data_IF_304717149519
#
_entry.id   IF_304717149519
#
_cell.length_a   1.000
_cell.length_b   1.000
_cell.length_c   1.000
_cell.angle_alpha   90.00
_cell.angle_beta   90.00
_cell.angle_gamma   90.00
#
_symmetry.space_group_name_H-M   'P 1'
#
loop_
_entity.id
_entity.type
_entity.pdbx_description
1 polymer ?
#
# COMPACT_ATOMS: atom_id res chain seq x y z
N UNK A 1 47.01 -6.90 -25.63
CA UNK A 1 46.36 -6.95 -24.61
C UNK A 1 45.26 -6.16 -24.16
N UNK A 2 43.95 -7.42 -24.02
CA UNK A 2 42.61 -6.85 -23.80
C UNK A 2 42.75 -6.92 -21.98
N UNK A 3 42.18 -5.88 -21.84
CA UNK A 3 41.69 -5.39 -20.46
C UNK A 3 40.03 -5.60 -20.45
N UNK A 4 39.52 -6.91 -19.95
CA UNK A 4 38.36 -6.83 -19.36
C UNK A 4 37.92 -6.64 -18.24
N UNK A 5 37.34 -5.45 -18.27
CA UNK A 5 36.70 -4.55 -17.08
C UNK A 5 35.40 -5.78 -17.00
N UNK A 6 35.09 -6.73 -16.16
CA UNK A 6 34.21 -7.24 -15.14
C UNK A 6 34.23 -7.04 -13.90
N UNK A 7 33.56 -6.07 -13.88
CA UNK A 7 33.19 -5.01 -12.33
C UNK A 7 31.98 -6.34 -12.13
N UNK A 8 32.40 -6.86 -11.13
CA UNK A 8 31.00 -7.91 -10.70
C UNK A 8 30.46 -6.90 -9.73
N UNK A 9 29.57 -6.13 -10.01
CA UNK A 9 28.83 -5.62 -8.87
C UNK A 9 27.61 -6.37 -8.21
N UNK A 10 28.75 -6.04 -6.77
CA UNK A 10 27.85 -6.82 -6.16
C UNK A 10 26.42 -6.17 -5.69
N UNK A 11 25.63 -7.78 -5.61
CA UNK A 11 24.27 -7.68 -5.51
C UNK A 11 24.09 -7.25 -4.16
N UNK A 12 23.31 -5.77 -3.95
CA UNK A 12 22.73 -5.01 -2.60
C UNK A 12 22.14 -6.18 -1.60
N UNK A 13 22.20 -6.48 -0.89
CA UNK A 13 21.66 -7.03 0.00
C UNK A 13 19.75 -6.45 -0.17
N UNK A 14 18.76 -7.96 -0.42
CA UNK A 14 17.27 -7.36 -0.17
C UNK A 14 16.84 -6.43 1.03
N UNK A 15 15.94 -5.67 0.66
CA UNK A 15 15.50 -4.81 1.88
C UNK A 15 14.53 -5.50 2.42
N UNK A 16 14.25 -5.22 3.94
CA UNK A 16 13.63 -6.17 4.40
C UNK A 16 11.96 -6.50 4.26
N UNK A 17 11.52 -5.60 2.96
CA UNK A 17 10.43 -5.60 2.63
C UNK A 17 10.12 -6.59 1.55
N UNK A 18 11.50 -6.91 1.00
CA UNK A 18 11.69 -8.08 -0.12
C UNK A 18 11.99 -9.15 0.50
N UNK A 19 12.29 -9.60 1.86
CA UNK A 19 11.83 -11.09 2.27
C UNK A 19 10.74 -11.94 2.30
N UNK A 20 11.11 -13.22 2.14
CA UNK A 20 9.62 -13.92 2.04
C UNK A 20 9.42 -13.99 3.33
N UNK A 21 8.46 -14.43 3.49
CA UNK A 21 7.09 -14.00 4.59
C UNK A 21 8.01 -15.96 5.28
N UNK A 22 7.91 -15.41 6.59
CA UNK A 22 8.66 -16.46 7.71
C UNK A 22 7.70 -17.04 8.29
N UNK A 23 7.68 -18.66 8.51
CA UNK A 23 6.70 -19.65 8.92
C UNK A 23 6.46 -19.28 10.44
N UNK A 24 7.13 -18.75 11.07
CA UNK A 24 6.87 -18.50 12.77
C UNK A 24 6.48 -17.42 12.88
N UNK A 25 5.51 -17.51 13.84
CA UNK A 25 5.21 -16.47 15.15
C UNK A 25 6.12 -15.52 15.56
N UNK A 26 6.32 -14.25 15.55
CA UNK A 26 7.00 -13.77 17.17
C UNK A 26 5.70 -12.80 17.87
N UNK A 27 6.15 -12.84 19.06
CA UNK A 27 5.43 -11.83 20.31
C UNK A 27 6.09 -10.74 19.87
N UNK A 28 5.70 -9.59 20.08
CA UNK A 28 6.40 -8.61 19.79
C UNK A 28 6.28 -8.04 21.49
N UNK A 29 5.26 -7.50 21.80
CA UNK A 29 4.39 -7.23 23.22
C UNK A 29 3.66 -8.86 23.33
N UNK A 30 3.09 -8.39 24.93
CA UNK A 30 2.25 -9.43 25.79
C UNK A 30 0.81 -9.61 24.73
N UNK A 31 0.22 -10.77 24.13
CA UNK A 31 -0.50 -11.01 23.73
C UNK A 31 -0.40 -10.11 22.11
N UNK A 32 0.61 -9.99 21.89
CA UNK A 32 0.53 -9.17 20.39
C UNK A 32 1.79 -10.38 19.63
N UNK A 33 0.94 -10.46 18.62
CA UNK A 33 2.19 -11.72 17.84
C UNK A 33 1.99 -10.82 16.25
N UNK A 34 3.29 -11.03 15.91
CA UNK A 34 3.30 -10.57 14.47
C UNK A 34 3.04 -11.78 13.59
N UNK A 35 2.55 -12.14 12.34
CA UNK A 35 2.37 -13.20 11.30
C UNK A 35 3.14 -12.18 10.31
N UNK A 36 4.10 -13.15 9.20
CA UNK A 36 4.48 -12.68 7.94
C UNK A 36 3.37 -13.55 7.24
N UNK A 37 3.07 -12.84 6.12
CA UNK A 37 2.13 -13.59 5.33
C UNK A 37 2.09 -13.05 3.86
N UNK A 38 2.53 -13.94 3.28
CA UNK A 38 3.57 -13.77 1.65
C UNK A 38 2.80 -13.03 0.63
N UNK A 39 3.34 -12.11 -0.18
CA UNK A 39 2.82 -11.04 -0.79
C UNK A 39 3.16 -11.68 -1.92
N UNK A 40 2.69 -11.36 -3.53
CA UNK A 40 3.55 -11.67 -4.77
C UNK A 40 3.33 -10.34 -5.54
N UNK A 41 3.37 -9.50 -4.80
CA UNK A 41 3.76 -7.57 -5.69
C UNK A 41 4.88 -7.31 -5.91
N UNK A 42 5.19 -6.10 -6.72
CA UNK A 42 6.55 -5.82 -7.28
C UNK A 42 7.49 -5.37 -6.00
N UNK A 43 8.93 -6.06 -5.45
CA UNK A 43 9.31 -5.75 -4.29
C UNK A 43 8.92 -5.21 -2.94
N UNK A 44 7.74 -6.77 -2.53
CA UNK A 44 7.16 -7.32 -1.46
C UNK A 44 7.31 -8.48 -1.68
N UNK A 45 7.69 -8.91 -0.61
CA UNK A 45 7.46 -10.74 -0.66
C UNK A 45 6.42 -11.30 0.83
N UNK A 46 6.83 -10.03 1.88
CA UNK A 46 5.44 -10.19 2.61
C UNK A 46 4.92 -9.09 2.86
N UNK A 47 3.74 -9.00 4.03
CA UNK A 47 3.02 -8.05 4.84
C UNK A 47 3.18 -8.68 6.30
N UNK A 48 3.13 -7.90 7.29
CA UNK A 48 2.88 -8.19 8.68
C UNK A 48 1.61 -8.03 8.52
N UNK A 49 1.07 -9.64 9.66
CA UNK A 49 -0.01 -9.53 10.25
C UNK A 49 -0.11 -9.36 11.70
N UNK A 50 -1.20 -8.63 12.47
CA UNK A 50 -0.54 -8.73 13.79
C UNK A 50 -1.89 -9.03 14.45
N UNK A 51 -2.02 -10.45 15.82
CA UNK A 51 -2.91 -10.91 16.06
C UNK A 51 -2.71 -10.10 17.41
N UNK A 52 -3.82 -9.73 18.16
CA UNK A 52 -3.95 -9.14 19.18
C UNK A 52 -5.05 -9.95 20.23
N UNK A 53 -4.83 -10.26 21.04
CA UNK A 53 -5.45 -11.84 21.81
C UNK A 53 -5.93 -10.87 22.85
N UNK A 54 -7.34 -11.05 23.49
CA UNK A 54 -8.34 -11.02 24.52
C UNK A 54 -9.02 -11.94 24.45
N UNK A 55 -10.06 -11.81 25.45
CA UNK A 55 -10.74 -12.77 26.01
C UNK A 55 -11.61 -13.74 25.57
N UNK A 56 -12.26 -12.24 24.15
CA UNK A 56 -13.34 -13.27 23.24
C UNK A 56 -12.74 -13.49 21.75
N UNK A 57 -11.12 -13.65 22.08
CA UNK A 57 -10.06 -14.58 20.86
C UNK A 57 -9.25 -13.62 20.38
N UNK A 58 -9.28 -13.21 19.20
CA UNK A 58 -8.22 -12.29 18.49
C UNK A 58 -8.72 -11.57 17.38
N UNK A 59 -8.13 -9.84 17.89
CA UNK A 59 -8.39 -9.11 16.64
C UNK A 59 -7.20 -9.29 15.39
N UNK A 60 -7.40 -9.08 14.27
CA UNK A 60 -6.65 -9.23 13.58
C UNK A 60 -6.06 -8.03 12.82
N UNK A 61 -4.98 -7.33 12.49
CA UNK A 61 -4.69 -5.64 12.09
C UNK A 61 -3.76 -6.59 10.92
N UNK A 62 -4.64 -5.68 9.35
CA UNK A 62 -4.59 -6.49 8.44
C UNK A 62 -4.01 -7.56 8.04
N UNK A 63 -4.73 -8.66 7.57
CA UNK A 63 -4.80 -9.95 7.21
C UNK A 63 -4.36 -10.52 5.78
N UNK A 64 -4.20 -9.32 5.60
CA UNK A 64 -2.94 -10.05 4.28
C UNK A 64 -3.68 -9.98 3.21
N UNK A 65 -3.21 -10.74 1.91
CA UNK A 65 -4.10 -10.48 0.28
C UNK A 65 -5.01 -11.93 0.41
N UNK A 66 -6.21 -12.36 -0.26
CA UNK A 66 -7.04 -13.23 -0.26
C UNK A 66 -6.85 -14.35 -0.90
N UNK A 67 -5.50 -14.58 -0.98
CA UNK A 67 -4.70 -15.75 -2.05
C UNK A 67 -4.89 -16.66 -1.25
N UNK A 68 -5.04 -17.80 -1.88
CA UNK A 68 -4.85 -19.28 -1.13
C UNK A 68 -3.25 -19.65 -0.30
N UNK A 69 -2.16 -19.04 -0.69
CA UNK A 69 -1.13 -18.92 -0.28
C UNK A 69 -0.96 -18.06 0.71
N UNK A 70 -1.58 -17.05 0.59
CA UNK A 70 -2.13 -15.90 2.19
C UNK A 70 -2.64 -16.32 2.91
N UNK A 71 -4.00 -16.65 2.58
CA UNK A 71 -4.93 -17.20 3.40
C UNK A 71 -4.68 -18.68 4.36
N UNK A 72 -3.53 -19.67 3.75
CA UNK A 72 -2.84 -20.73 4.38
C UNK A 72 -1.50 -20.35 5.05
N UNK A 73 -1.03 -19.37 4.95
CA UNK A 73 -0.34 -18.80 6.04
C UNK A 73 -0.81 -18.46 7.16
N UNK A 74 -2.17 -17.73 6.70
CA UNK A 74 -2.77 -17.14 7.92
C UNK A 74 -3.05 -18.13 9.05
N UNK A 75 -3.96 -19.11 8.59
CA UNK A 75 -4.29 -20.34 9.17
C UNK A 75 -3.55 -21.01 9.94
N UNK A 76 -2.25 -21.37 9.11
CA UNK A 76 -0.98 -21.90 9.78
C UNK A 76 -0.76 -20.98 11.05
N UNK A 77 -0.53 -20.19 10.86
CA UNK A 77 0.03 -18.94 11.96
C UNK A 77 -1.00 -18.57 13.16
N UNK A 78 -2.57 -18.70 13.00
CA UNK A 78 -2.76 -19.02 13.76
C UNK A 78 -3.44 -20.41 14.89
N UNK A 79 -2.94 -21.27 14.06
CA UNK A 79 -2.85 -22.19 14.19
C UNK A 79 -1.43 -23.00 15.19
N UNK A 80 -0.58 -22.09 15.66
CA UNK A 80 0.72 -21.89 16.49
C UNK A 80 0.28 -21.39 17.58
N UNK A 81 -1.04 -20.53 17.65
CA UNK A 81 -1.38 -19.25 18.84
C UNK A 81 -2.74 -20.58 19.10
N UNK A 82 -2.88 -21.93 18.89
CA UNK A 82 -3.85 -22.69 19.45
C UNK A 82 -5.20 -22.07 18.86
N UNK A 83 -5.24 -21.25 17.76
CA UNK A 83 -6.74 -20.34 17.43
C UNK A 83 -7.11 -21.27 15.88
N UNK A 84 -8.08 -21.17 15.51
CA UNK A 84 -8.43 -21.10 14.18
C UNK A 84 -9.20 -19.19 14.18
N UNK A 85 -9.63 -19.87 12.51
CA UNK A 85 -10.57 -18.24 11.58
C UNK A 85 -11.71 -18.07 12.20
N UNK A 86 -11.89 -19.14 13.48
CA UNK A 86 -13.57 -18.68 14.26
C UNK A 86 -13.27 -17.98 15.58
N UNK A 87 -11.84 -17.91 16.29
CA UNK A 87 -11.58 -17.32 17.00
C UNK A 87 -11.20 -15.85 17.00
N UNK A 88 -11.43 -14.96 15.43
CA UNK A 88 -11.23 -13.55 15.03
C UNK A 88 -12.59 -13.15 15.12
N UNK A 89 -12.79 -11.97 16.03
CA UNK A 89 -14.24 -11.22 16.14
C UNK A 89 -13.80 -9.83 15.89
N UNK A 90 -12.39 -9.26 15.20
CA UNK A 90 -12.32 -8.14 14.81
C UNK A 90 -11.63 -7.68 13.24
N UNK A 91 -10.83 -7.47 12.33
CA UNK A 91 -10.13 -7.20 11.79
C UNK A 91 -10.48 -5.99 11.52
N UNK A 92 -8.98 -5.37 11.54
CA UNK A 92 -8.34 -3.20 11.70
C UNK A 92 -7.89 -3.85 10.07
N UNK A 93 -8.31 -3.33 9.30
CA UNK A 93 -7.33 -2.32 8.27
C UNK A 93 -7.31 -1.10 8.65
N UNK A 94 -5.83 -0.74 8.50
CA UNK A 94 -4.67 0.41 8.41
C UNK A 94 -5.49 0.71 6.95
N UNK A 95 -5.30 0.60 5.78
CA UNK A 95 -5.64 1.85 4.60
C UNK A 95 -6.38 -0.06 3.43
N UNK A 96 -6.69 1.14 2.23
CA UNK A 96 -7.46 0.82 1.28
C UNK A 96 -6.29 0.41 -0.10
N UNK A 97 -5.33 -0.61 0.62
CA UNK A 97 -4.42 -1.56 -0.29
C UNK A 97 -4.78 -3.02 -0.17
N UNK A 98 -4.94 -3.95 -1.27
CA UNK A 98 -5.87 -5.09 -1.40
C UNK A 98 -4.62 -5.89 -0.53
N UNK A 99 -3.39 -5.76 0.00
CA UNK A 99 -2.50 -6.99 0.59
C UNK A 99 -2.80 -6.57 2.47
N UNK A 100 -4.02 -5.37 2.39
CA UNK A 100 -4.26 -4.84 3.91
C UNK A 100 -5.26 -5.84 4.62
N UNK A 101 -6.63 -5.13 3.92
CA UNK A 101 -7.62 -5.83 3.68
C UNK A 101 -8.03 -6.94 2.78
N UNK A 102 -7.18 -7.41 1.78
CA UNK A 102 -7.89 -8.46 0.98
C UNK A 102 -8.42 -9.77 1.92
N UNK A 103 -7.99 -10.67 2.71
CA UNK A 103 -8.05 -11.11 3.96
C UNK A 103 -9.32 -11.19 4.35
N UNK A 104 -9.82 -10.11 4.75
CA UNK A 104 -11.32 -9.45 5.52
C UNK A 104 -12.12 -9.98 4.27
N UNK A 105 -12.59 -10.60 3.17
CA UNK A 105 -13.13 -11.20 2.83
C UNK A 105 -13.83 -12.34 3.30
N UNK A 106 -12.59 -13.07 3.40
CA UNK A 106 -12.73 -14.57 3.35
C UNK A 106 -13.07 -14.42 4.94
N UNK A 107 -12.45 -13.94 6.25
CA UNK A 107 -13.40 -13.95 7.55
C UNK A 107 -14.78 -13.56 7.09
N UNK A 108 -15.00 -12.89 6.84
CA UNK A 108 -16.48 -11.87 6.68
C UNK A 108 -17.55 -13.35 5.73
N UNK A 109 -16.86 -14.00 4.83
CA UNK A 109 -17.29 -15.15 4.11
C UNK A 109 -17.94 -16.66 5.44
N UNK A 110 -16.97 -16.63 6.30
CA UNK A 110 -17.02 -17.91 7.35
C UNK A 110 -17.70 -17.27 8.76
N UNK A 111 -17.92 -16.12 8.83
CA UNK A 111 -18.41 -15.72 10.37
C UNK A 111 -18.74 -14.34 9.99
N UNK A 112 -19.29 -13.94 11.02
CA UNK A 112 -19.71 -12.25 11.61
C UNK A 112 -18.38 -11.54 12.17
N UNK A 113 -17.68 -10.81 11.76
CA UNK A 113 -16.21 -10.19 12.42
C UNK A 113 -16.84 -8.09 12.52
N UNK A 114 -16.27 -8.14 13.47
CA UNK A 114 -16.17 -6.31 12.45
C UNK A 114 -15.24 -6.40 12.05
N UNK A 115 -15.03 -5.05 11.20
CA UNK A 115 -14.26 -4.37 10.18
C UNK A 115 -14.26 -3.27 10.59
N UNK A 116 -12.74 -2.90 11.51
CA UNK A 116 -12.35 -1.30 11.58
C UNK A 116 -11.66 -0.70 10.45
N UNK A 117 -11.99 0.41 10.46
CA UNK A 117 -11.25 1.18 9.30
C UNK A 117 -11.02 2.86 9.81
N UNK A 118 -10.22 3.83 9.00
CA UNK A 118 -10.80 4.86 9.43
C UNK A 118 -11.97 5.70 8.02
N UNK A 119 -12.92 6.44 8.99
CA UNK A 119 -14.30 7.09 7.95
C UNK A 119 -14.30 7.40 7.06
N UNK A 120 -12.96 7.87 6.44
CA UNK A 120 -12.70 8.13 4.92
C UNK A 120 -12.43 6.55 3.88
N UNK A 121 -12.30 5.70 4.71
CA UNK A 121 -12.02 4.38 4.01
C UNK A 121 -12.81 4.05 2.43
N UNK A 122 -11.70 4.39 1.37
CA UNK A 122 -11.95 3.98 -0.07
C UNK A 122 -10.91 3.76 -0.53
N UNK A 123 -10.78 2.91 -1.69
CA UNK A 123 -9.89 2.82 -2.68
C UNK A 123 -10.07 3.76 -3.77
N UNK A 124 -9.02 4.23 -4.21
CA UNK A 124 -8.71 5.25 -5.29
C UNK A 124 -8.95 4.33 -6.75
N UNK A 125 -8.35 2.53 -6.29
CA UNK A 125 -8.81 1.75 -7.55
C UNK A 125 -10.02 1.18 -7.94
N UNK A 126 -10.94 1.20 -6.98
CA UNK A 126 -12.50 0.95 -6.88
C UNK A 126 -13.09 2.17 -7.80
N UNK A 127 -13.99 1.82 -8.87
CA UNK A 127 -14.75 2.97 -8.97
C UNK A 127 -15.29 3.54 -8.22
N UNK A 128 -15.76 4.94 -7.96
CA UNK A 128 -17.04 5.65 -7.46
C UNK A 128 -18.28 4.64 -7.20
N UNK A 129 -18.82 3.96 -7.60
CA UNK A 129 -19.89 2.96 -8.29
C UNK A 129 -19.05 1.64 -8.04
N UNK A 130 -18.87 1.26 -7.50
CA UNK A 130 -18.35 -0.93 -7.27
C UNK A 130 -19.53 -1.60 -8.48
N UNK A 131 -20.61 -1.15 -8.09
CA UNK A 131 -21.81 -1.76 -9.00
C UNK A 131 -21.77 -1.44 -11.08
N UNK A 132 -20.95 -0.95 -10.95
CA UNK A 132 -20.87 -0.46 -12.69
C UNK A 132 -19.80 -0.95 -13.06
N UNK A 133 -19.31 -1.85 -12.78
CA UNK A 133 -18.01 -2.93 -12.62
C UNK A 133 -17.53 -3.87 -12.52
N UNK A 134 -18.22 -4.04 -11.41
CA UNK A 134 -17.84 -5.62 -10.31
C UNK A 134 -19.40 -6.93 -10.50
N UNK A 135 -20.69 -5.20 -10.86
CA UNK A 135 -21.81 -6.14 -11.19
C UNK A 135 -21.86 -6.25 -12.42
N UNK A 136 -20.84 -5.83 -13.44
CA UNK A 136 -21.32 -5.85 -15.15
C UNK A 136 -21.91 -7.36 -15.72
N UNK A 137 -22.66 -7.50 -15.83
CA UNK A 137 -23.41 -8.93 -16.20
C UNK A 137 -22.34 -9.21 -17.96
N UNK A 138 -21.60 -8.30 -18.35
CA UNK A 138 -21.16 -9.01 -19.49
C UNK A 138 -19.47 -8.83 -19.12
N UNK A 139 -19.08 -8.58 -17.89
CA UNK A 139 -17.31 -8.43 -17.39
C UNK A 139 -17.46 -9.76 -16.80
N UNK A 140 -18.95 -10.09 -15.48
CA UNK A 140 -18.75 -11.01 -14.51
C UNK A 140 -18.78 -12.59 -15.68
N UNK A 141 -19.40 -12.40 -16.93
CA UNK A 141 -19.45 -13.41 -17.26
C UNK A 141 -18.55 -13.98 -18.26
N UNK A 142 -17.16 -13.25 -18.04
CA UNK A 142 -15.84 -13.44 -18.86
C UNK A 142 -15.30 -15.14 -18.61
N UNK A 143 -14.70 -15.42 -19.13
CA UNK A 143 -13.71 -16.48 -19.19
C UNK A 143 -12.26 -16.46 -18.99
N UNK A 144 -11.65 -15.60 -17.55
CA UNK A 144 -10.01 -15.80 -17.60
C UNK A 144 -9.17 -16.48 -18.01
N UNK A 145 -10.02 -18.33 -18.58
CA UNK A 145 -9.23 -18.92 -19.04
C UNK A 145 -9.19 -18.42 -20.66
N UNK A 146 -9.53 -18.04 -21.01
CA UNK A 146 -10.36 -17.45 -22.48
C UNK A 146 -9.36 -16.30 -22.73
N UNK A 147 -8.61 -16.41 -23.95
CA UNK A 147 -8.00 -15.50 -24.61
C UNK A 147 -8.55 -13.86 -25.11
N UNK A 148 -9.88 -14.27 -25.83
CA UNK A 148 -10.32 -13.09 -26.30
C UNK A 148 -11.47 -12.53 -25.04
N UNK A 149 -12.03 -12.83 -23.84
CA UNK A 149 -12.38 -12.54 -22.75
C UNK A 149 -10.98 -11.91 -21.85
N UNK A 150 -9.91 -12.54 -21.92
CA UNK A 150 -9.14 -11.97 -21.09
C UNK A 150 -8.75 -10.64 -21.54
N UNK A 151 -8.98 -10.51 -23.12
CA UNK A 151 -8.73 -8.93 -24.00
C UNK A 151 -9.92 -7.67 -23.66
N UNK A 152 -10.83 -8.72 -24.13
CA UNK A 152 -12.43 -7.96 -23.44
C UNK A 152 -11.58 -7.15 -21.87
N UNK A 153 -11.73 -7.76 -20.76
CA UNK A 153 -11.38 -7.74 -19.24
C UNK A 153 -10.11 -6.63 -19.19
N UNK A 154 -9.22 -6.51 -19.92
CA UNK A 154 -7.95 -5.93 -20.27
C UNK A 154 -8.42 -4.45 -20.69
N UNK A 155 -8.53 -4.56 -22.34
CA UNK A 155 -9.77 -3.06 -22.48
C UNK A 155 -11.27 -2.30 -21.56
N UNK A 156 -11.56 -3.21 -20.78
CA UNK A 156 -12.48 -2.38 -19.28
C UNK A 156 -11.83 -1.83 -18.93
N UNK A 157 -10.52 -2.20 -18.08
CA UNK A 157 -9.30 -2.09 -17.22
C UNK A 157 -8.79 -0.61 -18.23
N UNK A 158 -8.78 -0.47 -18.98
CA UNK A 158 -8.30 0.83 -19.73
C UNK A 158 -8.65 2.12 -19.19
N UNK A 159 -7.70 3.08 -18.06
CA UNK A 159 -8.30 4.14 -18.20
C UNK A 159 -6.93 5.49 -18.21
N UNK A 160 -7.14 6.42 -18.49
CA UNK A 160 -6.44 7.36 -18.66
C UNK A 160 -5.68 8.14 -17.90
N UNK A 161 -4.62 7.98 -17.26
CA UNK A 161 -3.57 8.75 -15.99
C UNK A 161 -4.20 10.09 -16.19
N UNK A 162 -4.48 10.84 -15.35
CA UNK A 162 -3.95 12.08 -14.77
C UNK A 162 -3.03 12.77 -15.65
N UNK A 163 -2.35 12.29 -15.89
CA UNK A 163 -1.45 12.89 -16.78
C UNK A 163 -1.25 12.79 -18.07
N UNK A 164 -2.30 11.92 -18.86
CA UNK A 164 -3.08 12.26 -19.81
C UNK A 164 -2.29 10.51 -20.63
N UNK A 165 -1.95 9.51 -19.86
CA UNK A 165 -1.36 8.38 -20.95
C UNK A 165 -2.32 7.54 -20.44
N UNK A 166 -2.12 6.55 -21.19
CA UNK A 166 -3.49 5.04 -20.80
C UNK A 166 -2.37 4.36 -19.78
N UNK A 167 -3.33 4.23 -18.79
CA UNK A 167 -2.28 2.99 -18.03
C UNK A 167 -2.37 1.50 -18.84
N UNK A 168 -1.45 0.86 -18.21
CA UNK A 168 -1.19 -0.35 -19.38
C UNK A 168 -2.57 -1.49 -18.44
N UNK A 169 -3.01 -1.91 -18.77
CA UNK A 169 -3.83 -3.21 -18.00
C UNK A 169 -2.65 -4.26 -17.95
N UNK A 170 -3.28 -5.02 -16.99
CA UNK A 170 -2.31 -6.38 -16.07
C UNK A 170 -2.01 -7.30 -17.42
N UNK A 171 -0.88 -7.68 -17.65
CA UNK A 171 -0.77 -8.91 -18.70
C UNK A 171 -1.73 -9.80 -18.98
N UNK A 172 -1.88 -10.29 -20.14
CA UNK A 172 -2.90 -11.85 -20.50
C UNK A 172 -2.10 -12.85 -19.41
N UNK A 173 -1.02 -12.80 -18.95
CA UNK A 173 -0.77 -14.11 -17.99
C UNK A 173 -0.88 -13.68 -16.39
N UNK A 174 -0.71 -12.11 -16.26
CA UNK A 174 -1.09 -11.90 -14.83
C UNK A 174 -2.63 -12.29 -14.75
N UNK A 175 -3.56 -11.88 -15.26
CA UNK A 175 -4.85 -11.96 -15.34
C UNK A 175 -5.08 -13.35 -15.19
N UNK A 176 -4.57 -13.99 -16.45
CA UNK A 176 -4.70 -15.93 -16.17
C UNK A 176 -4.60 -16.44 -15.05
N UNK A 177 -2.99 -15.98 -14.20
CA UNK A 177 -3.31 -16.33 -12.94
C UNK A 177 -3.89 -15.61 -11.75
N UNK A 178 -4.57 -14.90 -11.78
CA UNK A 178 -5.90 -14.53 -11.21
C UNK A 178 -7.11 -14.84 -11.18
N UNK A 179 -7.21 -15.56 -12.57
CA UNK A 179 -8.35 -16.39 -12.57
C UNK A 179 -8.10 -17.88 -12.29
N UNK A 180 -7.18 -18.72 -12.18
CA UNK A 180 -6.78 -19.56 -11.71
C UNK A 180 -6.38 -19.87 -10.24
N UNK A 181 -6.31 -18.94 -9.39
CA UNK A 181 -6.15 -18.63 -7.94
C UNK A 181 -7.35 -18.17 -7.29
N UNK A 182 -8.39 -18.14 -8.13
CA UNK A 182 -9.52 -17.68 -7.63
C UNK A 182 -10.30 -16.22 -7.37
N UNK A 183 -8.76 -15.36 -8.08
CA UNK A 183 -8.64 -13.91 -8.58
C UNK A 183 -9.53 -13.02 -9.94
N UNK A 184 -10.78 -13.99 -10.09
CA UNK A 184 -11.24 -14.07 -11.06
C UNK A 184 -12.14 -12.82 -11.42
N UNK A 185 -12.80 -12.01 -12.03
CA UNK A 185 -13.43 -10.89 -12.67
C UNK A 185 -14.72 -10.80 -11.25
N UNK A 186 -15.55 -11.82 -10.67
CA UNK A 186 -16.07 -11.68 -9.29
C UNK A 186 -15.13 -11.70 -7.96
N UNK A 187 -13.52 -11.12 -8.12
CA UNK A 187 -12.73 -11.50 -6.81
C UNK A 187 -13.51 -9.93 -6.33
N UNK A 188 -13.79 -10.09 -5.23
CA UNK A 188 -14.02 -8.96 -3.92
C UNK A 188 -12.58 -8.25 -3.64
N UNK A 189 -11.58 -8.83 -4.03
CA UNK A 189 -9.82 -8.42 -3.98
C UNK A 189 -9.67 -7.07 -3.75
N UNK A 190 -10.52 -6.33 -5.26
CA UNK A 190 -10.57 -4.70 -5.50
C UNK A 190 -11.74 -4.19 -5.07
N UNK A 191 -12.14 -5.00 -4.37
CA UNK A 191 -13.69 -3.99 -3.88
C UNK A 191 -12.76 -3.87 -1.90
N UNK A 192 -13.43 -3.01 -1.75
CA UNK A 192 -12.89 -2.47 -0.34
C UNK A 192 -14.14 -3.44 0.72
N UNK A 193 -13.59 -4.19 1.81
CA UNK A 193 -14.55 -4.82 2.52
C UNK A 193 -15.74 -3.21 3.16
N UNK A 194 -16.54 -3.68 3.49
CA UNK A 194 -18.07 -3.24 4.14
C UNK A 194 -17.53 -2.93 5.76
N UNK A 195 -16.84 -1.89 5.83
CA UNK A 195 -16.63 -1.08 7.65
C UNK A 195 -17.78 -0.93 8.37
N UNK A 196 -18.01 -2.09 9.64
CA UNK A 196 -19.23 -1.64 10.40
C UNK A 196 -18.82 -1.27 11.76
N UNK A 197 -17.40 -0.61 11.96
CA UNK A 197 -17.02 0.05 12.93
C UNK A 197 -15.89 1.25 12.26
N UNK A 198 -16.35 2.34 12.29
CA UNK A 198 -15.37 3.29 11.67
C UNK A 198 -14.75 4.17 12.81
N UNK A 199 -13.35 4.69 12.48
CA UNK A 199 -13.16 6.09 13.92
C UNK A 199 -12.32 6.83 12.75
N UNK A 200 -12.27 7.98 13.49
CA UNK A 200 -11.60 9.68 13.14
C UNK A 200 -9.82 9.84 14.16
N UNK A 201 -9.74 10.72 13.40
CA UNK A 201 -7.98 10.81 14.10
C UNK A 201 -8.23 11.28 15.67
N UNK A 202 -7.80 10.67 16.40
CA UNK A 202 -7.54 10.77 17.82
C UNK A 202 -8.72 9.90 18.45
N UNK A 203 -9.18 8.86 18.04
CA UNK A 203 -9.85 8.56 18.74
C UNK A 203 -9.68 6.96 19.36
N UNK A 204 -10.57 7.06 20.90
CA UNK A 204 -9.80 5.87 21.65
C UNK A 204 -10.71 4.70 21.07
N UNK A 205 -9.72 3.07 21.07
CA UNK A 205 -9.81 2.01 20.41
C UNK A 205 -9.74 1.10 21.25
N UNK A 206 -10.74 0.55 22.14
CA UNK A 206 -10.13 -0.71 22.84
C UNK A 206 -10.31 -1.97 22.46
N UNK A 207 -9.30 -2.76 22.16
CA UNK A 207 -9.02 -3.97 21.53
C UNK A 207 -7.42 -4.07 21.74
N UNK A 208 -7.75 -5.86 22.28
CA UNK A 208 -6.91 -6.45 22.37
C UNK A 208 -6.07 -6.42 23.65
N UNK A 209 -6.88 -6.15 25.12
CA UNK A 209 -6.49 -6.04 25.92
C UNK A 209 -6.03 -4.48 26.65
N UNK A 210 -5.99 -3.57 25.15
CA UNK A 210 -5.25 -2.21 25.39
C UNK A 210 -6.20 -0.95 24.78
N UNK A 211 -5.83 -0.30 25.06
CA UNK A 211 -5.87 0.96 24.33
C UNK A 211 -5.26 2.39 23.09
N UNK A 212 -5.89 2.24 22.32
CA UNK A 212 -5.35 3.10 21.40
C UNK A 212 -5.94 3.82 21.20
N UNK A 213 -4.90 5.20 20.45
CA UNK A 213 -5.59 6.13 19.62
C UNK A 213 -5.21 5.44 18.36
N UNK A 214 -6.56 6.28 17.36
CA UNK A 214 -6.50 6.05 15.78
C UNK A 214 -5.84 7.63 15.44
N UNK A 215 -4.84 7.45 14.67
CA UNK A 215 -3.80 7.99 13.96
C UNK A 215 -4.20 8.67 12.64
N UNK A 216 -4.79 9.55 12.30
CA UNK A 216 -5.07 9.24 10.82
C UNK A 216 -3.75 9.97 10.04
N UNK A 217 -3.50 9.55 9.02
CA UNK A 217 -2.37 9.42 8.23
C UNK A 217 -2.04 9.59 6.83
N UNK A 218 -3.03 10.77 6.54
CA UNK A 218 -3.47 10.85 5.03
C UNK A 218 -1.55 10.83 4.17
N UNK A 219 -1.93 10.61 2.91
CA UNK A 219 -0.72 10.52 1.98
C UNK A 219 -0.45 9.48 0.73
N UNK A 220 0.22 8.22 1.89
CA UNK A 220 0.49 6.93 1.03
C UNK A 220 -1.19 6.82 0.19
N UNK A 221 -2.04 6.60 1.29
CA UNK A 221 -3.27 6.67 1.03
C UNK A 221 -4.46 7.81 1.73
N UNK A 222 -5.59 8.14 1.41
CA UNK A 222 -6.68 9.28 1.64
C UNK A 222 -7.07 8.39 3.42
N UNK A 223 -7.06 7.33 3.24
CA UNK A 223 -7.63 6.58 4.68
C UNK A 223 -6.66 5.91 5.75
N UNK A 224 -5.58 6.27 5.33
CA UNK A 224 -4.63 5.53 6.25
C UNK A 224 -4.43 5.86 7.66
N UNK A 225 -4.72 4.78 8.41
CA UNK A 225 -4.49 4.79 9.72
C UNK A 225 -3.44 4.05 10.36
N UNK A 226 -2.56 4.48 11.73
CA UNK A 226 -1.97 4.29 12.22
C UNK A 226 -3.09 3.68 13.96
N UNK A 227 -2.39 2.84 14.52
CA UNK A 227 -2.59 2.81 15.98
C UNK A 227 -1.21 2.87 16.80
N UNK A 228 -1.41 3.88 17.99
CA UNK A 228 -0.70 4.18 19.41
C UNK A 228 -1.13 4.02 20.38
N UNK A 229 -0.53 2.91 21.27
CA UNK A 229 -0.36 2.14 22.83
C UNK A 229 0.32 3.25 23.07
N UNK A 230 -0.65 4.78 23.77
CA UNK A 230 0.41 5.25 24.83
C UNK A 230 0.73 4.88 26.00
N UNK A 231 0.40 3.84 26.71
CA UNK A 231 0.84 2.97 27.97
C UNK A 231 1.92 2.30 27.64
N UNK A 232 2.01 1.22 26.71
CA UNK A 232 3.37 0.49 26.13
C UNK A 232 3.93 1.14 25.34
N UNK A 233 3.72 2.20 24.30
CA UNK A 233 4.44 3.03 23.46
C UNK A 233 4.37 2.04 22.56
N UNK A 234 4.16 0.95 21.76
CA UNK A 234 3.33 0.38 20.89
C UNK A 234 2.96 1.31 19.63
N UNK A 235 3.29 1.42 18.57
CA UNK A 235 3.25 1.96 17.22
C UNK A 235 3.06 1.04 15.63
N UNK A 236 1.55 1.02 15.75
CA UNK A 236 1.47 0.53 14.18
C UNK A 236 1.26 1.64 13.00
N UNK A 237 2.20 1.10 12.81
CA UNK A 237 2.55 2.78 11.63
C UNK A 237 1.59 2.15 9.93
N UNK A 238 1.55 1.29 10.12
CA UNK A 238 0.84 0.73 8.79
C UNK A 238 2.28 0.43 7.19
N UNK A 239 1.39 1.33 6.39
CA UNK A 239 2.49 1.88 5.53
C UNK A 239 2.93 2.91 5.27
N UNK A 240 2.71 3.68 6.36
CA UNK A 240 3.49 5.64 6.97
C UNK A 240 4.45 5.56 6.75
N UNK A 241 4.87 4.74 7.91
CA UNK A 241 6.66 4.37 8.06
C UNK A 241 7.51 3.20 8.30
N UNK A 242 8.03 2.85 7.18
CA UNK A 242 8.30 1.69 7.27
C UNK A 242 9.89 1.67 7.14
N UNK A 243 10.41 0.15 7.55
CA UNK A 243 11.92 0.63 8.20
C UNK A 243 13.09 0.86 7.05
N UNK A 244 13.02 0.08 5.82
CA UNK A 244 13.64 0.20 4.91
C UNK A 244 13.96 0.92 3.33
N UNK A 245 12.61 0.82 3.16
CA UNK A 245 12.10 1.54 1.65
C UNK A 245 10.93 2.67 2.36
N UNK A 246 10.85 3.40 1.05
CA UNK A 246 9.52 4.60 1.45
C UNK A 246 8.66 4.18 0.91
N UNK A 247 7.42 4.51 1.40
CA UNK A 247 6.24 4.26 1.23
C UNK A 247 5.41 4.79 -0.25
N UNK A 248 4.75 4.07 -1.31
CA UNK A 248 4.48 4.62 -2.60
C UNK A 248 3.79 6.29 -2.49
N UNK A 249 4.17 6.95 -2.96
CA UNK A 249 3.49 8.37 -2.70
C UNK A 249 3.13 8.64 -4.56
N UNK A 250 1.37 7.91 -4.64
CA UNK A 250 1.06 7.87 -6.10
C UNK A 250 0.30 9.31 -6.09
N UNK A 251 0.09 10.24 -7.28
CA UNK A 251 -0.73 10.72 -7.84
C UNK A 251 -2.07 10.71 -8.20
N UNK A 252 -2.54 9.38 -8.91
CA UNK A 252 -3.44 8.84 -8.59
C UNK A 252 -4.35 8.68 -7.42
N UNK A 253 -5.07 9.38 -6.94
CA UNK A 253 -5.87 9.73 -5.33
C UNK A 253 -6.76 10.92 -5.27
N UNK A 254 -7.29 10.58 -4.28
CA UNK A 254 -8.75 11.86 -4.08
C UNK A 254 -7.89 13.21 -3.48
N UNK A 255 -6.36 13.41 -3.36
CA UNK A 255 -5.79 13.99 -2.40
C UNK A 255 -5.29 15.08 -3.67
N UNK A 256 -5.69 16.37 -3.33
CA UNK A 256 -5.35 17.40 -4.34
C UNK A 256 -3.59 18.06 -4.75
N UNK A 257 -2.80 17.26 -3.37
CA UNK A 257 -1.39 17.42 -2.90
C UNK A 257 -1.03 16.55 -2.41
N UNK A 258 -1.25 14.94 -2.59
CA UNK A 258 -0.60 13.93 -1.93
C UNK A 258 0.79 14.20 -1.38
N UNK A 259 1.88 14.77 -1.83
CA UNK A 259 3.00 14.55 -1.29
C UNK A 259 3.07 15.23 -0.04
N UNK A 260 2.67 16.56 -0.09
CA UNK A 260 2.26 17.78 0.89
C UNK A 260 1.75 16.85 1.96
N UNK A 261 0.20 16.12 1.67
CA UNK A 261 -0.46 15.64 2.73
C UNK A 261 0.25 14.87 3.89
N UNK A 262 1.31 14.03 2.80
CA UNK A 262 2.15 12.54 2.77
C UNK A 262 3.62 13.52 4.15
N UNK A 263 3.77 14.36 3.66
CA UNK A 263 4.86 15.03 4.77
C UNK A 263 4.44 15.45 5.84
N UNK A 264 3.41 16.57 6.20
CA UNK A 264 2.74 16.62 7.25
C UNK A 264 1.81 15.49 8.01
N UNK A 265 1.62 14.33 7.65
CA UNK A 265 1.54 13.03 8.14
C UNK A 265 2.65 12.73 8.85
N UNK A 266 3.99 12.98 8.03
CA UNK A 266 5.25 12.04 8.58
C UNK A 266 5.69 13.39 10.00
N UNK A 267 5.71 14.36 9.95
CA UNK A 267 6.16 15.45 11.02
C UNK A 267 5.01 15.44 12.13
N UNK A 268 3.96 14.87 12.16
CA UNK A 268 3.36 14.36 12.81
C UNK A 268 3.59 13.39 14.13
N UNK A 269 4.56 12.61 13.23
CA UNK A 269 5.14 11.16 13.93
C UNK A 269 6.09 12.52 15.15
N UNK A 270 6.49 13.14 14.96
CA UNK A 270 7.25 13.74 16.41
C UNK A 270 6.38 13.92 17.42
N UNK A 271 5.39 13.95 17.73
CA UNK A 271 4.39 14.03 18.41
C UNK A 271 3.91 12.86 19.64
N UNK A 272 4.39 11.51 18.89
CA UNK A 272 4.73 10.66 19.89
C UNK A 272 5.96 10.19 20.32
N UNK A 273 6.93 10.86 21.31
CA UNK A 273 7.92 11.00 21.81
C UNK A 273 7.81 9.42 22.61
N UNK A 274 7.06 9.27 22.73
CA UNK A 274 6.82 8.24 23.99
C UNK A 274 7.21 5.98 22.93
N UNK A 275 7.07 6.56 21.77
CA UNK A 275 7.21 5.34 21.06
C UNK A 275 8.26 4.82 21.40
N UNK A 276 8.04 3.53 21.88
CA UNK A 276 9.22 2.49 21.80
C UNK A 276 9.48 1.43 21.02
N UNK A 277 8.43 1.07 20.59
CA UNK A 277 8.48 0.45 19.00
C UNK A 277 7.32 0.46 18.14
N UNK A 278 7.92 -0.13 16.99
CA UNK A 278 7.22 0.74 15.48
C UNK A 278 7.11 -0.75 15.02
N UNK A 279 5.46 -0.81 14.75
CA UNK A 279 5.11 -2.23 13.87
C UNK A 279 4.68 -1.88 12.71
N UNK A 280 5.63 -2.32 11.87
CA UNK A 280 5.13 -1.83 10.53
C UNK A 280 4.67 -3.00 9.85
N UNK A 281 3.56 -2.50 8.61
CA UNK A 281 2.96 -3.56 7.85
C UNK A 281 3.59 -4.43 6.73
N UNK A 282 5.34 -3.81 6.86
CA UNK A 282 6.06 -4.64 5.40
C UNK A 282 7.71 -4.46 6.60
N UNK A 283 8.31 -5.14 6.18
CA UNK A 283 10.16 -5.33 7.16
C UNK A 283 9.63 -5.73 8.73
N UNK A 284 10.50 -5.77 9.52
CA UNK A 284 10.84 -5.68 10.94
C UNK A 284 10.18 -4.61 11.52
N UNK A 285 9.64 -4.80 12.98
CA UNK A 285 9.62 -4.18 13.76
C UNK A 285 11.29 -3.48 13.99
N UNK A 286 10.99 -2.38 14.19
CA UNK A 286 11.95 -1.06 14.93
C UNK A 286 11.72 -0.31 15.84
N UNK A 287 13.07 0.46 16.14
CA UNK A 287 13.37 1.58 17.04
C UNK A 287 13.04 3.04 16.21
N UNK A 288 12.96 4.16 17.14
CA UNK A 288 13.24 5.70 16.65
C UNK A 288 12.43 5.83 15.11
N UNK A 289 10.98 5.97 15.71
CA UNK A 289 9.81 6.72 14.82
C UNK A 289 10.01 7.81 14.22
N UNK A 290 10.54 8.43 14.93
CA UNK A 290 10.68 10.04 14.86
C UNK A 290 12.02 9.98 13.79
N UNK A 291 13.04 9.89 14.04
CA UNK A 291 14.29 9.71 13.25
C UNK A 291 14.13 8.80 11.42
N UNK A 292 12.84 7.75 11.80
CA UNK A 292 12.97 7.31 10.55
C UNK A 292 11.63 8.36 9.40
N UNK A 293 11.27 8.70 9.96
CA UNK A 293 9.77 9.62 9.14
C UNK A 293 10.80 11.07 8.74
N UNK A 294 11.76 11.26 9.83
CA UNK A 294 12.91 12.05 9.00
C UNK A 294 13.62 11.92 7.92
N UNK A 295 13.94 10.75 8.00
CA UNK A 295 14.66 10.03 6.81
C UNK A 295 13.77 10.06 5.56
N UNK A 296 12.50 9.61 6.08
CA UNK A 296 11.49 9.96 4.62
C UNK A 296 11.40 11.03 4.02
N UNK A 297 10.88 12.52 4.93
CA UNK A 297 11.25 13.78 4.23
C UNK A 297 11.90 14.36 3.45
N UNK A 298 13.59 13.46 3.97
CA UNK A 298 14.79 14.11 3.51
C UNK A 298 14.96 13.29 1.92
N UNK A 299 14.22 12.26 2.25
CA UNK A 299 14.59 11.35 1.03
C UNK A 299 13.64 11.88 -0.24
N UNK A 300 12.29 12.45 0.21
CA UNK A 300 11.50 13.02 -0.77
C UNK A 300 12.02 14.72 -1.38
N UNK A 301 12.91 15.40 -0.42
CA UNK A 301 13.32 16.45 -0.45
C UNK A 301 14.37 16.15 -1.65
N UNK A 302 15.03 15.53 -1.82
CA UNK A 302 16.24 14.82 -2.49
C UNK A 302 15.58 14.39 -3.71
N UNK A 303 14.46 14.06 -3.78
CA UNK A 303 13.48 13.55 -4.93
C UNK A 303 13.35 14.71 -5.44
N UNK A 304 13.18 16.00 -4.87
CA UNK A 304 12.58 17.47 -5.50
C UNK A 304 13.73 18.31 -6.10
N UNK A 305 14.56 18.49 -5.79
CA UNK A 305 15.71 18.69 -6.36
C UNK A 305 16.38 17.85 -7.37
N UNK A 306 16.24 16.76 -7.54
CA UNK A 306 16.47 15.53 -8.78
C UNK A 306 15.71 16.16 -9.71
N UNK A 307 14.18 16.20 -9.49
CA UNK A 307 13.30 17.02 -10.66
C UNK A 307 13.94 18.39 -11.01
N UNK A 308 13.83 19.26 -9.56
CA UNK A 308 14.22 20.54 -10.56
C UNK A 308 15.61 20.14 -10.81
N UNK A 309 16.62 19.76 -10.73
CA UNK A 309 17.88 19.43 -11.96
C UNK A 309 17.44 19.18 -13.06
N UNK A 310 16.33 17.71 -13.25
CA UNK A 310 15.54 17.20 -14.55
C UNK A 310 15.07 18.75 -15.39
N UNK A 311 14.34 19.35 -14.46
CA UNK A 311 13.70 20.46 -15.76
C UNK A 311 14.53 21.34 -16.13
N UNK A 312 15.66 21.51 -15.21
CA UNK A 312 16.68 22.40 -16.07
C UNK A 312 17.18 21.99 -17.72
N UNK A 313 17.87 20.46 -17.21
CA UNK A 313 18.22 19.66 -18.70
C UNK A 313 17.34 19.86 -19.21
N UNK A 314 15.68 19.50 -19.27
CA UNK A 314 14.51 19.07 -20.29
C UNK A 314 13.81 20.20 -21.04
N UNK A 315 13.84 21.15 -20.12
CA UNK A 315 12.85 22.68 -20.35
C UNK A 315 11.06 21.61 -20.13
N UNK A 316 10.27 21.84 -20.67
CA UNK A 316 9.00 21.77 -20.84
C UNK A 316 8.78 20.41 -21.51
N UNK A 317 8.69 19.43 -20.41
CA UNK A 317 8.61 18.05 -20.71
C UNK A 317 7.13 17.07 -20.56
N UNK A 318 7.19 15.87 -20.20
CA UNK A 318 5.68 15.10 -19.96
C UNK A 318 6.27 14.53 -18.55
N UNK A 319 5.22 13.99 -17.75
CA UNK A 319 5.31 12.99 -16.64
C UNK A 319 6.26 12.26 -17.22
N UNK A 320 6.42 11.32 -18.41
CA UNK A 320 6.70 10.58 -18.85
C UNK A 320 8.53 10.75 -18.86
N UNK A 321 8.67 11.62 -19.43
CA UNK A 321 10.19 12.51 -19.72
C UNK A 321 10.89 12.65 -18.29
N UNK A 322 10.28 13.26 -17.34
CA UNK A 322 10.64 13.17 -15.83
C UNK A 322 11.01 11.86 -15.49
N UNK A 323 9.97 10.98 -15.71
CA UNK A 323 9.92 9.65 -15.02
C UNK A 323 10.97 8.38 -15.52
N UNK A 324 11.39 8.56 -16.65
CA UNK A 324 12.66 8.29 -17.03
C UNK A 324 14.02 9.03 -16.92
N UNK A 325 14.55 9.84 -16.15
CA UNK A 325 15.12 10.54 -16.35
C UNK A 325 15.20 10.81 -14.62
N UNK A 326 14.43 10.46 -13.81
CA UNK A 326 14.64 10.06 -12.31
C UNK A 326 15.14 8.25 -12.29
N UNK A 327 14.46 7.49 -12.98
CA UNK A 327 14.71 5.91 -12.27
C UNK A 327 15.47 5.34 -13.79
N UNK A 328 15.30 4.05 -13.15
CA UNK A 328 16.30 3.31 -14.36
C UNK A 328 15.17 2.69 -15.07
N UNK A 329 15.43 2.24 -16.13
CA UNK A 329 14.79 1.34 -17.14
C UNK A 329 13.75 0.49 -16.40
N UNK A 330 14.80 -0.66 -15.47
CA UNK A 330 13.55 -1.98 -14.72
C UNK A 330 12.92 -1.47 -13.96
N UNK A 331 13.10 -0.46 -13.54
CA UNK A 331 11.79 0.41 -13.00
C UNK A 331 10.40 1.38 -13.19
N UNK A 332 10.63 1.45 -14.68
CA UNK A 332 9.73 2.71 -15.57
C UNK A 332 8.38 1.48 -15.44
N UNK A 333 6.86 2.22 -15.42
CA UNK A 333 6.01 1.67 -15.50
C UNK A 333 5.02 3.25 -14.63
N UNK A 334 3.56 2.64 -14.73
CA UNK A 334 2.33 3.37 -14.27
C UNK A 334 2.94 3.78 -12.76
N UNK A 335 3.48 3.24 -12.01
CA UNK A 335 3.27 3.52 -10.20
C UNK A 335 4.69 4.97 -10.54
N UNK A 336 5.55 4.67 -11.06
CA UNK A 336 6.73 4.99 -11.34
C UNK A 336 6.51 6.66 -11.99
N UNK A 337 5.24 6.47 -13.21
CA UNK A 337 4.93 7.63 -13.68
C UNK A 337 4.04 8.10 -12.64
N UNK A 338 3.10 7.81 -11.69
CA UNK A 338 1.98 8.20 -10.62
C UNK A 338 3.14 9.31 -9.79
N UNK A 339 3.97 8.37 -8.99
CA UNK A 339 5.00 9.02 -8.32
C UNK A 339 5.62 10.20 -8.43
N UNK A 340 6.29 10.02 -10.05
CA UNK A 340 6.70 11.73 -10.60
C UNK A 340 5.56 12.56 -10.74
N UNK A 341 4.53 12.11 -10.72
CA UNK A 341 3.17 13.23 -11.11
C UNK A 341 2.81 13.46 -9.67
N UNK A 342 2.93 13.19 -8.14
CA UNK A 342 2.67 13.75 -7.40
C UNK A 342 3.99 14.70 -7.34
N UNK A 343 4.86 14.19 -7.23
CA UNK A 343 6.53 15.41 -6.87
C UNK A 343 5.91 16.70 -8.11
N UNK A 344 5.79 16.37 -9.51
CA UNK A 344 5.70 17.44 -10.12
C UNK A 344 4.28 18.63 -9.70
N UNK A 345 3.32 17.92 -9.00
CA UNK A 345 1.95 18.29 -8.98
C UNK A 345 2.38 18.94 -7.44
N UNK A 346 3.03 18.56 -6.61
CA UNK A 346 3.40 19.42 -5.46
C UNK A 346 4.56 20.63 -6.18
N UNK A 347 5.68 20.82 -6.82
CA UNK A 347 6.77 21.40 -7.29
C UNK A 347 5.33 22.78 -8.12
N UNK A 348 4.30 22.28 -8.37
CA UNK A 348 3.46 23.49 -8.89
C UNK A 348 2.38 23.98 -7.97
N UNK A 349 2.45 23.11 -7.03
CA UNK A 349 1.65 24.06 -5.50
C UNK A 349 2.22 25.05 -4.97
N UNK A 350 3.38 24.72 -4.74
CA UNK A 350 4.79 25.65 -4.20
C UNK A 350 4.86 26.77 -5.01
N UNK A 351 4.22 26.81 -6.58
CA UNK A 351 4.81 27.80 -7.57
C UNK A 351 5.87 27.36 -8.23
N UNK A 352 6.72 26.88 -7.89
CA UNK A 352 7.90 26.25 -8.73
C UNK A 352 7.94 25.42 -10.01
N UNK A 353 6.79 24.99 -10.03
CA UNK A 353 6.36 24.44 -11.56
C UNK A 353 5.29 25.31 -12.09
N UNK A 354 5.00 25.38 -13.38
CA UNK A 354 4.16 25.16 -14.45
C UNK A 354 3.67 24.14 -15.23
N UNK A 355 2.08 24.21 -15.28
CA UNK A 355 1.73 22.93 -16.56
C UNK A 355 0.75 23.59 -17.14
N UNK A 356 0.69 23.29 -18.48
CA UNK A 356 0.11 23.17 -19.78
C UNK A 356 -0.18 22.13 -20.23
N UNK A 357 -1.32 21.78 -21.05
CA UNK A 357 -1.45 20.48 -21.65
C UNK A 357 -1.92 20.50 -23.32
N UNK A 358 -0.97 19.85 -23.57
CA UNK A 358 -0.79 19.41 -24.77
C UNK A 358 -0.82 18.33 -25.51
N UNK A 359 -1.99 18.34 -26.42
CA UNK A 359 -2.44 16.88 -27.28
C UNK A 359 -3.03 15.89 -26.11
N UNK A 360 -3.24 16.32 -25.39
CA UNK A 360 -4.16 15.35 -23.92
C UNK A 360 -3.28 14.74 -23.21
N UNK A 361 -1.86 15.55 -23.21
CA UNK A 361 -0.71 14.89 -22.39
C UNK A 361 -0.52 16.36 -21.85
N UNK A 362 0.04 15.80 -20.23
CA UNK A 362 0.39 17.27 -19.37
C UNK A 362 1.87 17.42 -19.32
N UNK A 363 2.54 18.58 -19.73
CA UNK A 363 3.62 19.25 -20.03
C UNK A 363 3.93 20.17 -18.59
N UNK A 364 4.96 19.55 -17.86
CA UNK A 364 5.37 20.49 -16.90
C UNK A 364 6.69 20.99 -17.14
N UNK A 365 6.51 22.67 -16.72
CA UNK A 365 8.17 23.29 -16.59
C UNK A 365 8.72 23.97 -15.68
N UNK A 366 9.74 23.37 -15.24
CA UNK A 366 10.06 23.87 -13.79
C UNK A 366 11.01 25.62 -14.17
N UNK A 367 10.23 26.48 -12.93
CA UNK A 367 10.71 27.57 -13.21
C UNK A 367 12.09 28.37 -12.59
#
# INVERSE_FOLDING_TARGET
MTHTHDELQAVKPPRQEQEQAEELITEVAEGIYRMQLPVSMPGLGHVNCYALEDEDGFALIDPGLPSEESWAALRSRLGQLNADIKNIHTAVVTHSHPDHYGGVHRLQADHEIKVLTHHDFSSAYAPPDPSEYFEDPDITALDLADDEDIEKFRNHMRRTNPWGTEREPPSSEQIRAWGATGFGINSKIFRPPEANWTVGDLEEISLGKRNWLAVHTPGHTHDHLCLYDPNDGLFFSGDHVLPTITPHIGGITNLENPLATFIESLKRMNEFSDVSKVLPAHGHPFVDLKGRAENIIEHHVERLDSIREAGDELGPATVETYMKRLFKERSWGDMAASETYAHLLHLRFLGEASEEESQGLKIYKIK
#
